data_IF_393403013815
#
_entry.id   IF_393403013815
#
_cell.length_a   1.000
_cell.length_b   1.000
_cell.length_c   1.000
_cell.angle_alpha   90.00
_cell.angle_beta   90.00
_cell.angle_gamma   90.00
#
_symmetry.space_group_name_H-M   'P 1'
#
loop_
_entity.id
_entity.type
_entity.pdbx_description
1 polymer ?
#
# COMPACT_ATOMS: atom_id res chain seq x y z
N UNK A 1 0.00 -0.36 21.10
CA UNK A 1 -0.57 -0.83 19.74
C UNK A 1 0.92 -1.34 18.92
N UNK A 2 0.64 -2.02 18.23
CA UNK A 2 2.59 -2.73 17.55
C UNK A 2 2.31 -2.87 16.13
N UNK A 3 3.02 -1.58 15.36
CA UNK A 3 3.16 -1.07 14.11
C UNK A 3 4.28 -1.83 13.40
N UNK A 4 3.80 -2.26 12.49
CA UNK A 4 4.68 -2.74 11.22
C UNK A 4 6.02 -2.03 11.15
N UNK A 5 7.34 -2.67 11.61
CA UNK A 5 8.75 -2.07 10.75
C UNK A 5 8.71 -0.99 9.57
N UNK A 6 8.38 -1.48 8.49
CA UNK A 6 7.61 -0.79 7.37
C UNK A 6 7.33 0.17 7.20
N UNK A 7 5.76 -0.20 8.20
CA UNK A 7 4.83 0.81 8.11
C UNK A 7 5.65 2.81 8.99
N UNK A 8 6.31 2.44 9.96
CA UNK A 8 6.76 3.63 10.99
C UNK A 8 8.83 3.42 10.02
N UNK A 9 8.93 2.80 9.31
CA UNK A 9 10.01 3.71 8.22
C UNK A 9 9.12 4.69 7.55
N UNK A 10 8.16 4.50 6.55
CA UNK A 10 7.53 4.87 5.52
C UNK A 10 7.24 6.10 5.95
N UNK A 11 6.39 6.59 7.51
CA UNK A 11 6.20 7.71 8.21
C UNK A 11 7.50 8.33 8.73
N UNK A 12 8.55 8.13 8.10
CA UNK A 12 10.16 8.63 8.24
C UNK A 12 10.90 9.51 7.33
N UNK A 13 9.95 8.97 5.77
CA UNK A 13 10.66 9.73 4.89
C UNK A 13 9.73 10.94 4.38
N UNK A 14 10.57 11.50 3.48
CA UNK A 14 9.70 12.96 2.74
C UNK A 14 9.44 12.78 1.44
N UNK A 15 8.12 12.62 1.69
CA UNK A 15 7.48 12.45 -0.17
C UNK A 15 7.25 13.63 -0.71
N UNK A 16 6.96 13.69 -1.90
CA UNK A 16 6.71 15.08 -2.86
C UNK A 16 5.81 15.59 -2.65
N UNK A 17 4.81 15.18 -1.51
CA UNK A 17 3.70 16.38 -1.10
C UNK A 17 3.31 15.72 -0.23
N UNK A 18 1.97 16.15 0.28
CA UNK A 18 1.22 15.65 1.73
C UNK A 18 0.42 13.97 1.20
N UNK A 19 1.04 13.15 2.19
CA UNK A 19 0.26 12.18 2.31
C UNK A 19 -1.28 11.70 2.76
N UNK A 20 -2.11 11.44 2.76
CA UNK A 20 -3.28 11.35 2.92
C UNK A 20 -3.29 10.13 3.95
N UNK A 21 -2.89 9.14 3.57
CA UNK A 21 -2.61 8.07 4.38
C UNK A 21 -1.63 6.81 3.95
N UNK A 22 -1.64 5.69 5.03
CA UNK A 22 -0.31 4.59 4.38
C UNK A 22 -1.16 3.74 4.22
N UNK A 23 -1.45 2.62 3.47
CA UNK A 23 -1.79 1.33 3.22
C UNK A 23 -1.13 -0.06 3.49
N UNK A 24 -1.71 -1.01 4.17
CA UNK A 24 -1.14 -1.88 4.50
C UNK A 24 -2.19 -3.37 3.34
N UNK A 25 -1.64 -4.44 3.01
CA UNK A 25 -2.08 -5.24 2.48
C UNK A 25 -3.19 -4.58 1.18
N UNK A 26 -2.80 -3.87 0.41
CA UNK A 26 -3.38 -2.83 -0.58
C UNK A 26 -3.56 -3.63 -1.90
N UNK A 27 -4.53 -3.81 -2.23
CA UNK A 27 -4.88 -4.44 -3.36
C UNK A 27 -6.22 -3.79 -4.39
N UNK A 28 -6.28 -4.31 -5.54
CA UNK A 28 -7.34 -3.34 -6.13
C UNK A 28 -8.70 -4.23 -5.02
N UNK A 29 -9.52 -2.60 -5.70
CA UNK A 29 -10.72 -3.08 -5.34
C UNK A 29 -11.75 -2.14 -6.67
N UNK A 30 -12.69 -2.68 -7.70
CA UNK A 30 -13.00 -1.31 -8.82
C UNK A 30 -11.73 -0.83 -9.19
N UNK A 31 -11.97 0.33 -9.81
CA UNK A 31 -11.00 0.98 -10.08
C UNK A 31 -10.17 1.76 -8.76
N UNK A 32 -9.97 1.33 -7.23
CA UNK A 32 -9.79 1.71 -6.08
C UNK A 32 -8.46 0.95 -5.65
N UNK A 33 -8.02 1.04 -4.49
CA UNK A 33 -7.33 0.11 -3.66
C UNK A 33 -8.42 -0.35 -2.80
N UNK A 34 -7.65 -1.12 -2.06
CA UNK A 34 -8.78 -1.98 -0.80
C UNK A 34 -7.56 -2.41 0.25
N UNK A 35 -7.40 -1.72 1.80
CA UNK A 35 -6.31 -1.92 2.38
C UNK A 35 -6.48 -1.44 3.89
N UNK A 36 -5.83 -1.79 4.67
CA UNK A 36 -5.76 -1.38 6.01
C UNK A 36 -5.09 -0.49 6.22
N UNK A 37 -5.90 0.92 6.76
CA UNK A 37 -5.17 2.75 6.50
C UNK A 37 -4.76 2.68 8.25
N UNK A 38 -3.64 3.89 7.95
CA UNK A 38 -2.74 4.07 9.25
C UNK A 38 -2.56 5.44 8.50
N UNK A 39 -2.27 6.52 10.04
CA UNK A 39 -2.20 7.59 9.77
C UNK A 39 -3.04 8.45 8.74
N UNK A 40 -4.42 8.54 8.48
CA UNK A 40 -5.40 9.35 7.90
C UNK A 40 -5.15 10.47 8.41
N UNK A 41 -4.97 11.62 7.67
CA UNK A 41 -4.28 13.20 8.37
C UNK A 41 -5.75 13.73 8.33
N UNK A 42 -6.85 13.29 7.55
CA UNK A 42 -8.08 13.86 7.47
C UNK A 42 -9.06 13.07 9.02
N UNK A 43 -8.29 11.91 9.34
CA UNK A 43 -9.03 11.57 10.46
C UNK A 43 -10.88 10.98 10.44
N UNK A 44 -10.93 10.12 8.82
CA UNK A 44 -11.80 9.34 8.36
C UNK A 44 -11.71 8.30 9.22
N UNK A 45 -11.11 7.28 9.21
CA UNK A 45 -10.30 6.22 9.93
C UNK A 45 -9.43 6.16 10.95
N UNK A 46 -9.86 5.19 11.79
CA UNK A 46 -8.80 4.63 12.61
C UNK A 46 -7.96 3.78 12.20
N UNK A 47 -6.22 3.49 13.08
CA UNK A 47 -5.44 2.75 12.80
C UNK A 47 -5.87 1.54 12.45
N UNK A 48 -5.60 1.06 11.42
CA UNK A 48 -5.78 -0.75 10.96
C UNK A 48 -7.10 -1.03 10.66
N UNK A 49 -8.45 0.79 10.70
CA UNK A 49 -9.52 0.13 9.81
C UNK A 49 -9.25 -0.06 8.35
N UNK A 50 -10.23 -1.07 7.49
CA UNK A 50 -10.29 -1.38 6.19
C UNK A 50 -11.03 -0.61 5.47
N UNK A 51 -10.24 0.26 4.76
CA UNK A 51 -10.81 1.02 3.40
C UNK A 51 -10.85 1.01 1.92
N UNK A 52 -11.78 1.56 1.73
CA UNK A 52 -11.62 1.86 -0.02
C UNK A 52 -11.43 2.60 -0.62
N UNK A 53 -10.26 3.41 -1.11
CA UNK A 53 -9.87 4.60 -1.43
C UNK A 53 -10.82 4.85 -2.59
N UNK A 54 -11.01 6.17 -3.45
CA UNK A 54 -11.63 6.14 -4.40
C UNK A 54 -10.41 6.07 -5.69
N UNK A 55 -11.49 6.46 -6.97
CA UNK A 55 -10.84 5.57 -7.90
C UNK A 55 -9.27 6.58 -8.27
N UNK A 56 -8.48 5.37 -8.23
CA UNK A 56 -7.05 5.70 -8.84
C UNK A 56 -6.52 6.29 -9.72
N UNK A 57 -5.79 7.61 -10.01
CA UNK A 57 -5.46 8.26 -10.96
C UNK A 57 -4.42 7.25 -11.67
N UNK A 58 -3.24 7.64 -10.76
CA UNK A 58 -1.92 7.54 -10.91
C UNK A 58 -1.35 6.29 -10.27
N UNK A 59 -0.06 5.32 -9.99
CA UNK A 59 0.53 5.12 -9.16
C UNK A 59 1.97 5.52 -9.62
N UNK A 60 2.21 6.60 -8.54
CA UNK A 60 4.13 7.03 -8.80
C UNK A 60 4.89 5.92 -7.78
N UNK A 61 5.96 6.11 -8.04
CA UNK A 61 6.99 5.81 -7.20
C UNK A 61 8.00 6.93 -6.58
N UNK A 62 8.37 6.97 -5.43
CA UNK A 62 8.65 7.85 -4.39
C UNK A 62 9.37 7.41 -3.27
N UNK A 63 10.66 7.53 -3.37
CA UNK A 63 11.76 6.89 -1.61
C UNK A 63 11.28 5.19 -1.70
N UNK A 64 11.03 4.65 -2.95
CA UNK A 64 11.62 3.13 -2.65
C UNK A 64 9.66 2.67 -2.31
N UNK A 65 9.20 3.93 -2.32
CA UNK A 65 7.54 2.84 -2.11
C UNK A 65 6.58 3.58 -3.78
N UNK A 66 5.72 2.43 -3.77
CA UNK A 66 4.74 3.03 -4.88
C UNK A 66 3.72 4.14 -3.96
N UNK A 67 3.35 4.99 -4.46
CA UNK A 67 2.56 5.99 -3.72
C UNK A 67 1.15 5.95 -5.07
N UNK A 68 -0.49 5.68 -4.69
CA UNK A 68 -1.33 5.58 -5.36
C UNK A 68 -2.08 7.05 -5.12
N UNK A 69 -2.03 7.67 -5.95
CA UNK A 69 -2.77 9.07 -6.18
C UNK A 69 -4.27 9.21 -6.96
N UNK A 70 -5.70 9.28 -6.20
CA UNK A 70 -6.85 9.23 -6.61
C UNK A 70 -7.31 10.46 -7.02
N UNK A 71 -7.94 10.35 -8.17
CA UNK A 71 -8.70 11.54 -8.97
C UNK A 71 -9.19 12.50 -7.84
N UNK A 72 -9.20 12.45 -6.41
CA UNK A 72 -9.45 13.71 -5.70
C UNK A 72 -8.38 14.49 -5.62
N UNK A 73 -6.86 13.74 -6.02
CA UNK A 73 -5.69 14.43 -5.57
C UNK A 73 -5.13 13.33 -4.18
N UNK A 74 -5.59 12.86 -3.23
CA UNK A 74 -5.78 12.05 -2.21
C UNK A 74 -4.22 11.21 -2.51
N UNK A 75 -3.08 11.37 -1.65
CA UNK A 75 -1.69 10.51 -1.93
C UNK A 75 -1.71 9.13 -0.86
N UNK A 76 -2.00 8.29 -1.10
CA UNK A 76 -1.51 7.16 -0.37
C UNK A 76 -0.16 6.21 -0.48
N UNK A 77 0.43 5.83 0.57
CA UNK A 77 1.73 5.03 0.81
C UNK A 77 1.46 3.94 0.77
N UNK A 78 1.86 3.18 -0.44
CA UNK A 78 1.71 1.16 -0.15
C UNK A 78 2.93 0.96 0.24
N UNK A 79 2.55 0.50 1.88
CA UNK A 79 3.49 -0.26 2.50
C UNK A 79 3.22 -2.03 2.29
N UNK A 80 2.14 -2.36 1.74
CA UNK A 80 2.56 -3.79 1.78
C UNK A 80 0.92 -4.27 0.71
N UNK A 81 1.42 -4.63 -0.77
CA UNK A 81 0.77 -5.27 -1.82
C UNK A 81 0.08 -6.54 -0.94
N UNK A 82 -1.30 -6.78 -1.34
CA UNK A 82 -2.06 -7.95 -1.28
C UNK A 82 -2.39 -8.77 -2.64
N UNK A 83 -1.48 -10.07 -2.89
CA UNK A 83 -1.81 -10.00 -4.73
C UNK A 83 -2.62 -11.87 -4.19
N UNK A 84 -3.47 -11.69 -5.16
CA UNK A 84 -3.90 -13.52 -5.55
C UNK A 84 -3.50 -13.46 -7.08
N UNK A 85 -3.14 -14.70 -7.58
CA UNK A 85 -2.25 -15.25 -8.48
C UNK A 85 -2.77 -16.74 -8.40
N UNK A 86 -3.19 -17.49 -9.50
CA UNK A 86 -3.34 -19.06 -9.75
C UNK A 86 -1.82 -19.05 -10.48
N UNK A 87 -1.31 -20.37 -9.32
CA UNK A 87 -0.44 -21.01 -9.51
C UNK A 87 -0.31 -22.77 -9.90
N UNK A 88 0.54 -23.21 -10.59
CA UNK A 88 0.39 -24.35 -10.73
C UNK A 88 1.71 -24.65 -9.52
N UNK A 89 1.34 -25.24 -8.90
CA UNK A 89 1.97 -26.48 -7.36
C UNK A 89 1.78 -28.05 -7.55
N UNK A 90 2.77 -28.18 -8.03
CA UNK A 90 2.84 -30.27 -7.77
C UNK A 90 1.90 -30.57 -9.20
N UNK A 91 1.47 -29.88 -10.20
CA UNK A 91 0.80 -30.64 -11.47
C UNK A 91 -0.63 -30.12 -11.12
N UNK A 92 -1.22 -29.22 -10.15
CA UNK A 92 -2.55 -28.86 -9.67
C UNK A 92 -2.32 -26.97 -9.79
N UNK A 93 -3.38 -26.40 -9.95
CA UNK A 93 -3.88 -25.09 -9.90
C UNK A 93 -4.19 -24.62 -8.70
N UNK A 94 -3.44 -23.47 -8.19
CA UNK A 94 -4.03 -23.46 -6.64
C UNK A 94 -3.56 -21.70 -6.77
N UNK A 95 -4.87 -21.05 -5.63
CA UNK A 95 -5.01 -19.79 -5.49
C UNK A 95 -3.37 -19.68 -4.57
N UNK A 96 -2.53 -19.28 -4.75
CA UNK A 96 -1.57 -18.53 -3.99
C UNK A 96 -1.94 -17.27 -3.24
N UNK A 97 -1.52 -16.66 -2.51
CA UNK A 97 -1.73 -15.00 -1.68
C UNK A 97 -0.70 -14.77 -1.29
N UNK A 98 0.51 -13.53 -2.21
CA UNK A 98 1.20 -13.10 -2.29
C UNK A 98 1.27 -11.79 -0.66
N UNK A 99 1.60 -11.59 -0.04
CA UNK A 99 2.01 -10.24 0.82
C UNK A 99 3.43 -9.92 0.32
N UNK A 100 3.53 -8.90 -0.49
CA UNK A 100 4.82 -8.35 -0.85
C UNK A 100 5.08 -7.27 0.19
N UNK A 101 6.00 -7.03 0.28
CA UNK A 101 6.33 -5.80 1.01
C UNK A 101 8.16 -5.18 -0.34
N UNK A 102 8.07 -4.12 -1.16
CA UNK A 102 8.97 -3.29 -1.31
C UNK A 102 10.31 -3.45 -0.69
N UNK A 103 10.75 -3.54 -0.57
CA UNK A 103 12.67 -3.44 -0.12
C UNK A 103 12.80 -2.19 -0.46
N UNK A 104 12.62 -0.83 -0.10
CA UNK A 104 13.01 -0.01 -0.07
C UNK A 104 14.69 0.00 -0.12
N UNK A 105 15.12 0.38 -0.89
CA UNK A 105 16.09 -0.50 -1.72
C UNK A 105 17.52 -0.28 -0.67
N UNK A 106 18.10 -1.42 -0.70
CA UNK A 106 19.59 -1.46 0.04
C UNK A 106 20.12 -0.34 -0.97
N UNK A 107 20.56 0.75 0.00
CA UNK A 107 21.58 1.67 -0.80
C UNK A 107 23.25 0.93 -0.18
N UNK A 108 23.37 -0.40 -1.21
CA UNK A 108 24.98 -0.65 -1.15
C UNK A 108 24.82 -1.30 -2.58
N UNK A 109 24.92 -0.20 -3.55
CA UNK A 109 25.62 -0.97 -4.63
C UNK A 109 26.19 0.28 -5.27
#
# INVERSE_FOLDING_TARGET
MHFPAKLIQATKLTFGGQISGYLLDARPAGAGLKGAMFFDIHQRSGNGDTVITDDIATMDEDQGYSIAVTVSGERYVIVSFLLFMVEEVDGVEQTVIYSMTRDGADSNA
#
